data_IF_992589443338
#
_entry.id   IF_992589443338
#
_cell.length_a   1.000
_cell.length_b   1.000
_cell.length_c   1.000
_cell.angle_alpha   90.00
_cell.angle_beta   90.00
_cell.angle_gamma   90.00
#
_symmetry.space_group_name_H-M   'P 1'
#
loop_
_entity.id
_entity.type
_entity.pdbx_description
1 polymer ?
#
# COMPACT_ATOMS: atom_id res chain seq x y z
N UNK A 1 -25.59 -23.18 -21.14
CA UNK A 1 -26.37 -22.91 -20.04
C UNK A 1 -25.20 -22.98 -18.63
N UNK A 2 -25.62 -21.24 -18.48
CA UNK A 2 -24.52 -20.97 -17.38
C UNK A 2 -25.13 -20.99 -16.17
N UNK A 3 -23.72 -21.29 -15.10
CA UNK A 3 -24.51 -21.44 -13.82
C UNK A 3 -24.01 -20.54 -12.90
N UNK A 4 -24.26 -19.40 -12.92
CA UNK A 4 -23.68 -18.37 -12.08
C UNK A 4 -23.72 -18.55 -10.49
N UNK A 5 -22.66 -19.25 -10.07
CA UNK A 5 -22.43 -19.46 -8.97
C UNK A 5 -22.36 -17.56 -7.64
N UNK A 6 -23.28 -17.21 -7.12
CA UNK A 6 -23.43 -15.87 -6.76
C UNK A 6 -22.29 -16.01 -5.42
N UNK A 7 -21.43 -15.26 -5.68
CA UNK A 7 -20.52 -14.95 -4.10
C UNK A 7 -21.24 -14.27 -3.29
N UNK A 8 -21.58 -14.81 -2.24
CA UNK A 8 -21.61 -14.75 -0.81
C UNK A 8 -20.68 -13.83 -0.30
N UNK A 9 -21.38 -12.53 -0.12
CA UNK A 9 -20.80 -11.19 0.30
C UNK A 9 -20.66 -11.39 2.04
N UNK A 10 -19.55 -11.95 2.55
CA UNK A 10 -19.31 -12.12 4.03
C UNK A 10 -19.20 -10.30 4.65
N UNK A 11 -19.67 -10.32 5.86
CA UNK A 11 -19.68 -8.68 6.37
C UNK A 11 -18.46 -9.00 7.23
N UNK A 12 -18.22 -7.51 7.15
CA UNK A 12 -16.99 -7.21 8.30
C UNK A 12 -16.98 -7.48 9.84
N UNK A 13 -16.01 -8.23 9.91
CA UNK A 13 -15.65 -8.34 11.34
C UNK A 13 -15.27 -7.24 11.83
N UNK A 14 -16.55 -6.74 13.08
CA UNK A 14 -15.97 -5.67 13.81
C UNK A 14 -14.68 -5.92 14.79
N UNK A 15 -13.01 -5.65 14.26
CA UNK A 15 -12.52 -5.99 15.79
C UNK A 15 -12.71 -5.31 16.00
N UNK A 16 -12.84 -5.58 17.94
CA UNK A 16 -12.60 -5.58 19.19
C UNK A 16 -10.89 -5.05 19.37
N UNK A 17 -10.75 -3.79 19.43
CA UNK A 17 -9.09 -3.93 19.62
C UNK A 17 -8.44 -3.75 21.11
N UNK A 18 -8.67 -4.77 21.64
CA UNK A 18 -7.98 -4.85 23.12
C UNK A 18 -6.44 -4.82 22.75
N UNK A 19 -5.84 -3.06 23.26
CA UNK A 19 -4.93 -3.26 23.12
C UNK A 19 -4.39 -3.43 24.07
N UNK A 20 -3.88 -4.70 24.86
CA UNK A 20 -2.77 -4.92 26.39
C UNK A 20 -1.67 -4.47 25.91
N UNK A 21 -1.05 -3.52 26.47
CA UNK A 21 0.49 -2.91 26.43
C UNK A 21 0.96 -4.00 27.78
N UNK A 22 1.67 -5.16 26.93
CA UNK A 22 2.72 -6.39 27.73
C UNK A 22 3.93 -5.42 28.09
N UNK A 23 3.98 -5.14 29.54
CA UNK A 23 5.40 -4.49 30.13
C UNK A 23 5.58 -5.70 31.06
N UNK A 24 6.83 -6.10 31.05
CA UNK A 24 7.07 -7.44 31.69
C UNK A 24 8.10 -6.79 32.44
N UNK A 25 7.76 -6.52 33.67
CA UNK A 25 8.41 -6.38 35.35
C UNK A 25 7.84 -7.22 36.56
N UNK A 26 9.15 -7.98 36.99
CA UNK A 26 9.26 -8.78 37.79
C UNK A 26 8.91 -8.03 38.90
N UNK A 27 8.12 -9.02 40.17
CA UNK A 27 7.62 -8.83 41.41
C UNK A 27 7.70 -7.74 42.34
N UNK A 28 6.23 -7.62 42.86
CA UNK A 28 6.37 -6.86 44.06
C UNK A 28 5.07 -5.85 44.07
N UNK A 29 3.63 -5.96 44.17
CA UNK A 29 2.62 -5.01 44.76
C UNK A 29 1.76 -4.98 44.03
N UNK A 30 0.44 -5.68 44.16
CA UNK A 30 -0.78 -5.65 43.46
C UNK A 30 -1.19 -4.43 43.20
N UNK A 31 -0.79 -3.33 42.21
CA UNK A 31 -1.46 -2.02 41.82
C UNK A 31 -3.66 -2.78 41.83
N UNK A 32 -4.05 -1.36 42.81
CA UNK A 32 -5.55 -1.05 42.55
C UNK A 32 -5.47 -0.93 41.47
N UNK A 33 -6.17 -1.84 40.39
CA UNK A 33 -6.75 -1.36 38.69
C UNK A 33 -7.46 -0.02 38.90
N UNK A 34 -7.54 1.55 38.96
CA UNK A 34 -8.46 2.08 39.41
C UNK A 34 -9.61 1.42 38.43
N UNK A 35 -10.73 1.27 39.27
CA UNK A 35 -12.08 1.30 39.01
C UNK A 35 -12.75 2.48 38.62
N UNK A 36 -12.58 2.14 37.17
CA UNK A 36 -13.76 3.21 36.43
C UNK A 36 -15.23 3.44 37.68
N UNK A 37 -15.32 4.88 37.66
CA UNK A 37 -17.09 5.12 38.41
C UNK A 37 -17.77 4.46 37.51
N UNK A 38 -18.60 4.05 38.37
CA UNK A 38 -19.83 2.83 37.33
C UNK A 38 -21.03 4.40 37.39
N UNK A 39 -20.87 3.96 35.41
CA UNK A 39 -21.43 5.19 34.59
C UNK A 39 -23.01 5.11 35.42
N UNK A 40 -24.43 6.75 35.46
CA UNK A 40 -25.17 6.03 36.04
C UNK A 40 -26.58 5.45 34.98
N UNK A 41 -26.99 4.45 35.59
CA UNK A 41 -27.62 3.55 34.40
C UNK A 41 -28.73 4.84 33.71
N UNK A 42 -28.26 5.30 32.34
CA UNK A 42 -28.84 6.11 31.37
C UNK A 42 -30.19 5.25 30.72
N UNK A 43 -31.15 5.51 31.05
CA UNK A 43 -32.23 5.02 30.53
C UNK A 43 -31.95 5.46 28.37
N UNK A 44 -32.41 3.89 27.50
CA UNK A 44 -32.02 4.15 26.17
C UNK A 44 -33.02 5.47 25.76
N UNK A 45 -32.46 6.38 25.00
CA UNK A 45 -32.84 7.44 24.39
C UNK A 45 -33.13 6.66 22.98
N UNK A 46 -34.51 6.78 22.40
CA UNK A 46 -34.89 5.96 21.52
C UNK A 46 -34.01 6.01 20.36
N UNK A 47 -34.52 5.59 19.17
CA UNK A 47 -33.25 5.75 17.81
C UNK A 47 -33.60 7.08 17.57
N UNK A 48 -32.26 7.53 17.02
CA UNK A 48 -31.84 8.91 16.74
C UNK A 48 -32.11 9.28 15.13
N UNK A 49 -33.37 8.48 14.91
CA UNK A 49 -33.72 7.97 13.14
C UNK A 49 -34.48 9.18 13.22
N UNK A 50 -34.50 10.56 12.28
CA UNK A 50 -35.58 11.56 12.16
C UNK A 50 -36.21 10.90 10.92
N UNK A 51 -37.12 11.18 10.78
CA UNK A 51 -38.15 10.89 9.56
C UNK A 51 -37.27 11.99 7.85
N UNK A 52 -37.06 11.46 6.73
CA UNK A 52 -36.09 12.39 5.93
C UNK A 52 -36.70 13.31 5.40
N UNK A 53 -38.36 13.43 5.89
CA UNK A 53 -38.53 15.26 5.59
C UNK A 53 -38.76 16.46 6.88
N UNK A 54 -37.75 15.94 8.02
CA UNK A 54 -37.69 16.60 8.77
C UNK A 54 -37.12 17.82 8.38
N UNK A 55 -37.93 19.13 9.31
CA UNK A 55 -37.23 20.13 9.00
C UNK A 55 -35.76 20.85 10.43
N UNK A 56 -35.98 19.77 10.94
CA UNK A 56 -35.48 19.91 12.52
C UNK A 56 -34.18 19.29 12.50
N UNK A 57 -33.43 18.43 10.97
CA UNK A 57 -32.05 18.53 11.34
C UNK A 57 -31.17 19.67 9.91
N UNK A 58 -31.15 20.80 10.16
CA UNK A 58 -30.48 21.52 8.88
C UNK A 58 -28.96 22.09 10.19
N UNK A 59 -27.97 22.40 9.25
CA UNK A 59 -26.63 23.10 9.68
C UNK A 59 -27.56 23.97 10.60
N UNK A 60 -26.79 23.48 12.06
CA UNK A 60 -27.31 24.26 13.32
C UNK A 60 -26.07 25.20 13.37
N UNK A 61 -26.64 26.56 13.04
CA UNK A 61 -25.09 27.98 13.27
C UNK A 61 -25.21 27.72 14.93
N UNK A 62 -24.11 26.84 15.11
CA UNK A 62 -24.45 27.21 16.82
C UNK A 62 -23.81 28.01 17.14
N UNK A 63 -24.18 29.04 17.81
CA UNK A 63 -23.05 30.05 18.19
C UNK A 63 -22.49 29.60 19.71
N UNK A 64 -21.04 29.95 19.12
CA UNK A 64 -19.98 29.45 20.06
C UNK A 64 -19.83 30.27 21.16
N UNK A 65 -20.70 30.41 22.58
CA UNK A 65 -20.53 31.32 23.78
C UNK A 65 -19.08 31.47 23.79
N UNK A 66 -18.93 32.60 24.52
CA UNK A 66 -17.56 32.68 25.22
C UNK A 66 -17.09 31.52 26.43
N UNK A 67 -17.50 30.98 26.46
CA UNK A 67 -16.87 29.70 27.85
C UNK A 67 -17.30 28.26 27.14
N UNK A 68 -17.30 28.59 25.43
CA UNK A 68 -17.57 26.91 25.28
C UNK A 68 -16.50 26.45 24.69
N UNK A 69 -16.08 25.53 25.61
CA UNK A 69 -14.70 24.75 25.10
C UNK A 69 -14.51 24.67 23.98
N UNK A 70 -15.31 24.60 23.13
CA UNK A 70 -14.83 24.64 21.73
C UNK A 70 -14.54 25.61 20.91
N UNK A 71 -14.69 27.29 22.03
CA UNK A 71 -13.81 28.01 21.48
C UNK A 71 -12.06 28.06 21.81
N UNK A 72 -11.90 27.11 22.77
CA UNK A 72 -10.50 27.14 23.54
C UNK A 72 -9.82 25.75 22.89
N UNK A 73 -10.23 25.45 22.43
CA UNK A 73 -9.21 24.48 20.99
C UNK A 73 -8.67 25.15 20.45
N UNK A 74 -6.93 25.25 20.14
CA UNK A 74 -6.72 25.64 18.61
C UNK A 74 -6.85 24.81 17.38
N UNK A 75 -8.08 26.04 17.11
CA UNK A 75 -8.17 25.02 15.38
C UNK A 75 -7.68 25.75 14.74
N UNK A 76 -6.88 24.44 13.64
CA UNK A 76 -6.86 25.07 12.10
C UNK A 76 -7.54 26.28 11.84
N UNK A 77 -6.76 27.31 11.31
CA UNK A 77 -8.10 28.29 10.58
C UNK A 77 -8.54 27.27 9.03
N UNK A 78 -9.71 27.85 8.75
CA UNK A 78 -10.24 27.07 7.68
C UNK A 78 -8.95 27.11 6.52
N UNK A 79 -8.38 27.78 6.04
CA UNK A 79 -7.01 28.99 5.33
C UNK A 79 -6.16 27.95 5.46
N UNK A 80 -6.17 27.64 6.94
CA UNK A 80 -4.41 26.17 7.21
C UNK A 80 -5.06 25.00 6.64
N UNK A 81 -6.42 24.31 7.01
CA UNK A 81 -6.38 23.09 5.84
C UNK A 81 -6.38 23.21 4.73
N UNK A 82 -6.73 24.57 4.30
CA UNK A 82 -6.61 24.42 2.63
C UNK A 82 -5.12 24.54 2.28
N UNK A 83 -4.46 24.77 2.73
CA UNK A 83 -2.92 25.26 2.27
C UNK A 83 -2.04 23.49 3.14
N UNK A 84 -2.45 22.99 3.99
CA UNK A 84 -2.12 21.57 4.20
C UNK A 84 -2.58 20.63 2.75
N UNK A 85 -3.54 20.57 2.54
CA UNK A 85 -4.55 20.02 1.77
C UNK A 85 -3.68 20.14 0.06
N UNK A 86 -3.27 21.17 -0.04
CA UNK A 86 -2.70 21.63 -0.95
C UNK A 86 -1.10 21.46 -1.18
N UNK A 87 -0.46 21.47 -0.10
CA UNK A 87 0.80 20.82 0.16
C UNK A 87 0.76 19.33 0.14
N UNK A 88 -0.01 18.96 0.77
CA UNK A 88 0.09 17.46 0.95
C UNK A 88 -0.15 16.98 -0.90
N UNK A 89 -1.27 17.36 -1.76
CA UNK A 89 -1.44 17.07 -3.28
C UNK A 89 -0.07 17.22 -4.27
N UNK A 90 0.53 18.44 -3.63
CA UNK A 90 1.60 19.01 -4.81
C UNK A 90 3.17 18.02 -4.30
N UNK A 91 3.11 17.34 -2.74
CA UNK A 91 4.32 16.61 -2.46
C UNK A 91 4.08 15.12 -3.29
N UNK A 92 2.41 14.74 -3.06
CA UNK A 92 2.45 13.37 -3.64
C UNK A 92 2.63 13.60 -5.76
N UNK A 93 2.46 14.82 -5.72
CA UNK A 93 2.66 14.59 -7.36
C UNK A 93 3.97 14.69 -7.36
N UNK A 94 4.68 15.24 -6.61
CA UNK A 94 6.47 15.57 -6.98
C UNK A 94 6.78 14.11 -6.83
N UNK A 95 6.28 13.39 -5.74
CA UNK A 95 6.83 11.83 -5.38
C UNK A 95 6.26 10.89 -6.97
N UNK A 96 5.12 11.03 -7.50
CA UNK A 96 4.41 10.19 -8.78
C UNK A 96 5.42 10.86 -9.48
N UNK A 97 6.34 11.84 -9.74
CA UNK A 97 7.14 12.30 -11.08
C UNK A 97 8.27 11.77 -10.75
N UNK A 98 8.72 12.09 -9.91
CA UNK A 98 10.24 11.07 -9.56
C UNK A 98 10.03 9.83 -9.99
N UNK A 99 8.99 9.21 -9.57
CA UNK A 99 8.93 7.30 -9.30
C UNK A 99 8.92 7.33 -11.08
N UNK A 100 8.27 7.96 -11.53
CA UNK A 100 7.89 8.13 -12.83
C UNK A 100 9.13 8.58 -14.05
N UNK A 101 9.89 8.78 -13.63
CA UNK A 101 11.68 9.24 -14.59
C UNK A 101 12.79 8.12 -13.75
N UNK A 102 12.08 7.42 -12.58
CA UNK A 102 12.72 6.29 -12.02
C UNK A 102 12.40 5.29 -12.85
N UNK A 103 11.55 5.20 -13.23
CA UNK A 103 11.13 3.61 -14.13
C UNK A 103 11.39 4.35 -15.67
N UNK A 104 11.30 5.09 -15.87
CA UNK A 104 11.57 5.12 -17.18
C UNK A 104 13.02 4.89 -17.63
N UNK A 105 14.15 5.81 -16.74
CA UNK A 105 15.09 5.65 -16.63
C UNK A 105 15.57 4.05 -16.50
N UNK A 106 15.23 2.80 -15.52
CA UNK A 106 15.36 1.56 -15.59
C UNK A 106 14.95 1.08 -17.16
N UNK A 107 13.85 1.56 -17.63
CA UNK A 107 13.46 1.12 -19.27
C UNK A 107 14.63 1.06 -19.72
N UNK A 108 14.96 2.09 -20.16
CA UNK A 108 15.75 2.74 -20.85
C UNK A 108 17.59 1.63 -20.05
N UNK A 109 17.97 1.31 -19.66
CA UNK A 109 18.92 0.52 -19.21
C UNK A 109 19.03 -0.83 -19.36
N UNK A 110 17.26 -1.17 -18.64
CA UNK A 110 16.59 -2.86 -19.46
C UNK A 110 17.32 -2.31 -21.34
N UNK A 111 16.78 -1.78 -21.49
CA UNK A 111 16.85 -2.28 -23.05
C UNK A 111 18.35 -2.08 -23.64
N UNK A 112 19.15 -1.10 -23.06
CA UNK A 112 20.54 -1.32 -23.36
C UNK A 112 20.97 -2.61 -23.10
N UNK A 113 20.79 -3.31 -21.47
CA UNK A 113 21.37 -4.53 -21.47
C UNK A 113 20.97 -5.25 -22.27
N UNK A 114 19.68 -5.50 -22.41
CA UNK A 114 18.93 -6.40 -23.88
C UNK A 114 19.75 -6.67 -25.25
N UNK A 115 19.98 -5.29 -25.72
CA UNK A 115 20.80 -5.26 -26.87
C UNK A 115 22.05 -6.15 -27.28
N UNK A 116 23.03 -5.52 -25.85
CA UNK A 116 24.47 -6.06 -25.59
C UNK A 116 24.16 -7.49 -25.36
N UNK A 117 23.26 -8.14 -24.88
CA UNK A 117 23.19 -9.47 -24.40
C UNK A 117 22.51 -9.85 -26.26
N UNK A 118 21.79 -9.40 -26.62
CA UNK A 118 21.53 -9.92 -28.19
C UNK A 118 22.84 -9.90 -29.07
N UNK A 119 23.69 -9.38 -28.66
CA UNK A 119 25.02 -9.53 -29.33
C UNK A 119 25.86 -10.59 -28.99
N UNK A 120 25.66 -10.90 -27.61
CA UNK A 120 26.84 -11.48 -27.16
C UNK A 120 26.01 -12.82 -27.08
N UNK A 121 24.91 -13.19 -27.56
CA UNK A 121 24.10 -14.41 -27.61
C UNK A 121 24.53 -14.70 -29.38
N UNK A 122 24.54 -13.73 -30.35
CA UNK A 122 24.70 -13.92 -31.25
C UNK A 122 26.37 -14.56 -31.93
N UNK A 123 26.75 -13.38 -31.17
CA UNK A 123 28.76 -14.16 -30.86
C UNK A 123 28.85 -15.52 -30.64
N UNK A 124 28.34 -15.48 -28.90
CA UNK A 124 27.83 -17.04 -28.78
C UNK A 124 27.54 -17.98 -29.37
N UNK A 125 26.83 -18.22 -30.47
CA UNK A 125 25.99 -19.00 -31.34
C UNK A 125 27.43 -19.06 -32.44
N UNK A 126 27.74 -18.12 -32.83
CA UNK A 126 28.72 -18.30 -34.59
C UNK A 126 30.08 -18.47 -33.77
N UNK A 127 30.37 -18.68 -32.36
CA UNK A 127 31.62 -19.87 -31.71
C UNK A 127 30.95 -20.68 -31.72
N UNK A 128 30.04 -21.14 -31.45
CA UNK A 128 29.92 -22.34 -31.52
C UNK A 128 29.56 -23.33 -32.41
N UNK A 129 28.69 -22.83 -33.25
CA UNK A 129 29.22 -23.16 -34.68
C UNK A 129 30.22 -23.48 -35.31
N UNK A 130 31.24 -22.45 -35.29
CA UNK A 130 32.46 -22.13 -36.17
C UNK A 130 33.17 -23.85 -35.42
N UNK A 131 33.20 -24.17 -33.94
CA UNK A 131 33.84 -24.91 -32.99
C UNK A 131 33.40 -26.35 -33.51
N UNK A 132 32.18 -26.62 -33.63
CA UNK A 132 31.21 -27.52 -34.22
C UNK A 132 31.34 -28.33 -35.63
N UNK A 133 31.64 -26.76 -36.53
CA UNK A 133 31.97 -27.47 -37.88
C UNK A 133 33.48 -27.84 -37.88
N UNK A 134 34.84 -27.16 -37.57
CA UNK A 134 36.10 -27.32 -37.00
C UNK A 134 36.45 -28.75 -36.28
N UNK A 135 35.51 -29.36 -35.24
CA UNK A 135 35.59 -30.30 -34.45
C UNK A 135 34.48 -31.58 -35.87
N UNK A 136 33.64 -31.47 -36.56
CA UNK A 136 32.96 -32.41 -37.48
C UNK A 136 34.20 -32.51 -38.68
N UNK A 137 34.46 -31.16 -38.95
CA UNK A 137 35.81 -31.45 -40.07
C UNK A 137 36.98 -32.18 -39.72
N UNK A 138 37.39 -32.06 -38.50
CA UNK A 138 38.49 -32.89 -38.00
C UNK A 138 38.57 -34.28 -38.08
N UNK A 139 37.11 -34.68 -37.34
CA UNK A 139 36.98 -36.13 -37.12
C UNK A 139 36.49 -36.96 -38.48
N UNK A 140 36.42 -36.07 -39.72
CA UNK A 140 36.33 -36.71 -41.20
C UNK A 140 37.98 -36.72 -41.65
N UNK A 141 38.61 -35.99 -41.43
CA UNK A 141 39.78 -36.00 -41.89
C UNK A 141 40.91 -36.80 -41.48
N UNK A 142 40.65 -36.73 -40.27
CA UNK A 142 41.53 -37.67 -39.07
C UNK A 142 41.42 -39.38 -39.53
N UNK A 143 39.79 -39.92 -39.85
CA UNK A 143 39.79 -40.91 -40.16
C UNK A 143 39.57 -41.42 -41.30
N UNK A 144 39.98 -40.19 -42.20
CA UNK A 144 40.38 -40.98 -43.98
C UNK A 144 42.15 -41.35 -44.00
N UNK A 145 42.75 -41.30 -42.71
CA UNK A 145 44.40 -40.98 -43.02
C UNK A 145 44.77 -42.71 -42.54
N UNK A 146 43.65 -43.44 -41.74
CA UNK A 146 44.20 -44.72 -40.81
C UNK A 146 43.49 -45.63 -41.91
N UNK A 147 43.11 -45.68 -43.32
CA UNK A 147 43.19 -46.38 -44.37
C UNK A 147 43.93 -46.52 -45.33
N UNK A 148 45.56 -46.90 -45.44
CA UNK A 148 46.46 -46.89 -46.17
C UNK A 148 47.77 -47.22 -45.75
#
# INVERSE_FOLDING_TARGET
MGDASLSKTTSPDWSDSSSGSSVDHSAHGHSAKPMRPKLPSRKSSGTMIVPRDSTEVGPVDLHVGPDDVRAMSPRRTSEDIQTLGKETREELRRHAKALQESLHTLVNRIEAVKHEHDKLDHNNKFLQKYIGDLMTTSKITSTGRNKK
#
